data_IF_644657306764
#
_entry.id   IF_644657306764
#
_cell.length_a   1.000
_cell.length_b   1.000
_cell.length_c   1.000
_cell.angle_alpha   90.00
_cell.angle_beta   90.00
_cell.angle_gamma   90.00
#
_symmetry.space_group_name_H-M   'P 1'
#
loop_
_entity.id
_entity.type
_entity.pdbx_description
1 polymer ?
#
# COMPACT_ATOMS: atom_id res chain seq x y z
N UNK A 1 7.33 -2.01 -4.65
CA UNK A 1 6.94 -3.46 -4.16
C UNK A 1 7.37 -3.97 -2.42
N UNK A 2 8.69 -3.53 -2.59
CA UNK A 2 9.57 -4.05 -1.41
C UNK A 2 9.95 -3.88 -0.14
N UNK A 3 9.68 -2.12 -0.25
CA UNK A 3 9.62 -1.13 0.76
C UNK A 3 7.99 -1.31 1.31
N UNK A 4 7.05 -0.81 0.50
CA UNK A 4 5.82 -1.09 1.09
C UNK A 4 5.47 -2.19 2.41
N UNK A 5 5.87 -3.62 1.85
CA UNK A 5 6.12 -4.54 2.26
C UNK A 5 6.95 -4.66 3.59
N UNK A 6 8.03 -4.59 3.23
CA UNK A 6 9.14 -4.21 4.59
C UNK A 6 8.77 -3.16 5.70
N UNK A 7 8.41 -2.47 5.38
CA UNK A 7 7.42 -1.05 6.29
C UNK A 7 6.25 -1.75 7.29
N UNK A 8 5.37 -2.24 6.17
CA UNK A 8 4.26 -2.50 7.03
C UNK A 8 4.58 -3.71 7.86
N UNK A 9 5.58 -4.85 7.66
CA UNK A 9 6.35 -5.51 8.69
C UNK A 9 7.08 -5.19 9.81
N UNK A 10 7.36 -4.15 9.59
CA UNK A 10 8.28 -3.11 10.63
C UNK A 10 6.89 -2.88 11.57
N UNK A 11 5.66 -2.58 10.99
CA UNK A 11 4.65 -2.01 11.96
C UNK A 11 4.02 -3.25 12.07
N UNK A 12 4.63 -4.17 12.58
CA UNK A 12 3.74 -5.38 12.74
C UNK A 12 2.38 -6.14 11.67
N UNK A 13 2.14 -5.89 10.91
CA UNK A 13 1.41 -5.78 9.40
C UNK A 13 1.78 -6.32 8.36
N UNK A 14 0.70 -6.61 7.65
CA UNK A 14 0.84 -6.80 5.99
C UNK A 14 -0.34 -6.56 5.08
N UNK A 15 0.48 -6.30 4.02
CA UNK A 15 -0.12 -5.67 2.95
C UNK A 15 -2.02 -5.93 2.72
N UNK A 16 -2.21 -7.51 2.83
CA UNK A 16 -3.15 -8.59 2.87
C UNK A 16 -4.02 -8.14 4.54
N UNK A 17 -3.18 -8.33 5.43
CA UNK A 17 -3.97 -7.90 6.87
C UNK A 17 -4.25 -6.47 6.83
N UNK A 18 -4.19 -5.24 6.36
CA UNK A 18 -4.42 -3.86 6.17
C UNK A 18 -5.07 -3.59 5.29
N UNK A 19 -5.29 -4.71 4.29
CA UNK A 19 -6.55 -4.29 3.18
C UNK A 19 -7.68 -4.42 3.86
N UNK A 20 -7.87 -6.52 4.75
CA UNK A 20 -9.00 -6.78 5.51
C UNK A 20 -9.05 -5.44 6.35
N UNK A 21 -8.61 -5.04 6.80
CA UNK A 21 -9.02 -4.33 7.61
C UNK A 21 -9.57 -2.71 7.55
N UNK A 22 -9.22 -2.49 6.45
CA UNK A 22 -9.57 -1.24 5.43
C UNK A 22 -10.63 -1.69 4.08
N UNK A 23 -11.12 -2.58 4.02
CA UNK A 23 -12.01 -3.43 3.05
C UNK A 23 -11.60 -3.33 1.68
N UNK A 24 -10.28 -3.19 1.65
CA UNK A 24 -9.76 -2.74 0.42
C UNK A 24 -8.74 -4.81 -0.33
N UNK A 25 -9.57 -4.54 -1.45
CA UNK A 25 -8.80 -5.55 -2.19
C UNK A 25 -7.08 -5.92 -2.57
N UNK A 26 -6.86 -6.83 -2.43
CA UNK A 26 -4.86 -7.24 -2.49
C UNK A 26 -4.74 -6.88 -3.46
N UNK A 27 -5.54 -7.25 -4.91
CA UNK A 27 -5.07 -7.23 -5.99
C UNK A 27 -5.10 -5.87 -6.38
N UNK A 28 -5.74 -4.48 -5.96
CA UNK A 28 -6.06 -3.49 -6.09
C UNK A 28 -5.13 -2.60 -5.04
N UNK A 29 -4.68 -2.94 -4.27
CA UNK A 29 -3.36 -2.70 -3.04
C UNK A 29 -2.44 -2.71 -3.96
N UNK A 30 -2.31 -3.90 -4.63
CA UNK A 30 -1.01 -4.50 -5.69
C UNK A 30 -0.88 -3.96 -6.70
N UNK A 31 -1.77 -3.24 -7.72
CA UNK A 31 -1.67 -2.77 -8.70
C UNK A 31 -1.50 -0.86 -8.27
N UNK A 32 -1.67 -0.25 -7.14
CA UNK A 32 -2.02 1.06 -6.69
C UNK A 32 0.18 0.93 -6.31
N UNK A 33 0.53 -0.21 -5.66
CA UNK A 33 1.96 0.20 -5.16
C UNK A 33 3.05 -0.09 -6.34
N UNK A 34 2.17 -1.08 -7.52
CA UNK A 34 3.36 -1.19 -8.61
C UNK A 34 2.71 -0.29 -9.21
N UNK A 35 2.32 1.15 -9.31
CA UNK A 35 1.62 2.23 -10.04
C UNK A 35 1.43 1.81 -11.66
N UNK A 36 0.43 0.28 -11.58
CA UNK A 36 0.17 0.03 -12.55
C UNK A 36 -1.33 1.03 -12.96
N UNK A 37 -2.23 0.89 -11.27
CA UNK A 37 -3.25 1.82 -11.24
C UNK A 37 -2.59 3.40 -10.97
N UNK A 38 -2.26 4.41 -11.98
CA UNK A 38 -2.65 5.43 -11.93
C UNK A 38 -3.89 6.43 -11.87
N UNK A 39 -4.57 5.75 -11.68
CA UNK A 39 -5.79 7.05 -11.82
C UNK A 39 -6.12 7.54 -10.28
N UNK A 40 -7.03 8.65 -9.76
CA UNK A 40 -7.10 9.22 -8.59
C UNK A 40 -7.21 8.28 -7.51
N UNK A 41 -8.20 7.29 -7.52
CA UNK A 41 -8.55 6.46 -6.36
C UNK A 41 -7.09 5.40 -6.03
N UNK A 42 -6.19 5.08 -7.53
CA UNK A 42 -4.99 4.06 -7.36
C UNK A 42 -3.96 5.23 -6.66
N UNK A 43 -3.72 6.12 -7.26
CA UNK A 43 -2.96 7.56 -6.18
C UNK A 43 -3.51 7.64 -4.84
N UNK A 44 -4.73 7.81 -4.53
CA UNK A 44 -5.08 7.68 -2.92
C UNK A 44 -4.89 6.84 -2.24
N UNK A 45 -4.55 5.71 -2.86
CA UNK A 45 -4.59 3.86 -2.29
C UNK A 45 -3.27 3.95 -1.79
N UNK A 46 -2.25 4.73 -2.98
CA UNK A 46 -0.69 3.92 -2.96
C UNK A 46 -0.50 4.90 -1.72
N UNK A 47 -1.17 6.16 -1.68
CA UNK A 47 -0.69 7.17 -0.55
C UNK A 47 -0.88 6.55 0.91
N UNK A 48 -2.24 6.30 0.99
CA UNK A 48 -2.47 4.95 2.46
C UNK A 48 -1.54 4.11 2.48
N UNK A 49 -0.94 3.16 1.61
CA UNK A 49 -0.41 1.95 1.82
C UNK A 49 0.81 2.42 2.19
N UNK A 50 1.72 3.47 1.82
CA UNK A 50 2.97 3.94 2.09
C UNK A 50 2.95 4.61 3.21
N UNK A 51 2.05 5.18 3.61
CA UNK A 51 1.68 5.74 5.17
C UNK A 51 1.75 4.62 6.04
N UNK A 52 0.93 3.70 5.66
CA UNK A 52 0.84 2.45 6.70
C UNK A 52 1.95 1.90 6.89
N UNK A 53 2.54 1.94 5.82
CA UNK A 53 4.14 0.97 5.64
C UNK A 53 5.29 1.99 6.30
N UNK A 54 4.96 3.18 6.65
CA UNK A 54 5.83 4.07 7.32
C UNK A 54 7.16 4.58 6.29
N UNK A 55 6.13 4.88 5.09
CA UNK A 55 7.73 4.57 3.79
C UNK A 55 6.93 5.80 3.73
N UNK A 56 7.87 6.94 2.99
CA UNK A 56 7.60 8.08 2.46
C UNK A 56 8.33 8.04 1.14
N UNK A 57 6.71 8.44 0.14
CA UNK A 57 7.13 8.20 -1.66
C UNK A 57 8.36 9.39 -1.57
N UNK A 58 10.03 8.88 -2.02
CA UNK A 58 10.44 9.46 -2.45
C UNK A 58 10.40 9.62 -3.91
N UNK A 59 10.07 10.53 -4.18
CA UNK A 59 9.62 10.66 -5.91
C UNK A 59 11.12 10.84 -6.56
#
# INVERSE_FOLDING_TARGET
MNKVRAGMTLQNTTVSAWCRQHGVNPSAARQAIYGTWAGPKGQALRAQLLKAAGVRDVA
#
